data_IF_930166624756
#
_entry.id   IF_930166624756
#
_cell.length_a   1.000
_cell.length_b   1.000
_cell.length_c   1.000
_cell.angle_alpha   90.00
_cell.angle_beta   90.00
_cell.angle_gamma   90.00
#
_symmetry.space_group_name_H-M   'P 1'
#
loop_
_entity.id
_entity.type
_entity.pdbx_description
1 polymer ?
#
# COMPACT_ATOMS: atom_id res chain seq x y z
N UNK A 1 -49.86 -61.79 -11.97
CA UNK A 1 -50.65 -61.79 -10.94
C UNK A 1 -49.99 -60.08 -10.43
N UNK A 2 -51.11 -58.94 -10.91
CA UNK A 2 -52.26 -57.89 -10.60
C UNK A 2 -51.70 -57.39 -9.62
N UNK A 3 -51.85 -55.89 -9.61
CA UNK A 3 -52.84 -55.02 -9.84
C UNK A 3 -52.43 -53.62 -9.80
N UNK A 4 -53.07 -52.82 -11.04
CA UNK A 4 -53.42 -51.81 -10.98
C UNK A 4 -53.11 -50.58 -10.20
N UNK A 5 -53.10 -49.13 -10.75
CA UNK A 5 -53.71 -48.00 -10.27
C UNK A 5 -53.97 -47.29 -11.60
N UNK A 6 -55.09 -46.20 -12.06
CA UNK A 6 -55.36 -45.67 -12.74
C UNK A 6 -55.40 -44.38 -12.73
N UNK A 7 -55.73 -43.28 -13.92
CA UNK A 7 -56.44 -42.18 -13.46
C UNK A 7 -55.20 -41.29 -13.58
N UNK A 8 -55.36 -40.45 -13.43
CA UNK A 8 -55.21 -39.70 -15.46
C UNK A 8 -56.53 -38.09 -15.30
N UNK A 9 -55.55 -37.07 -15.95
CA UNK A 9 -56.74 -35.96 -16.51
C UNK A 9 -55.77 -35.29 -16.83
N UNK A 10 -55.47 -34.52 -17.98
CA UNK A 10 -54.69 -33.46 -18.44
C UNK A 10 -56.21 -32.32 -18.57
N UNK A 11 -55.42 -30.93 -18.57
CA UNK A 11 -55.81 -29.82 -19.37
C UNK A 11 -55.78 -28.79 -19.20
N UNK A 12 -54.92 -28.00 -18.99
CA UNK A 12 -54.41 -26.84 -20.47
C UNK A 12 -55.83 -25.65 -20.12
N UNK A 13 -55.26 -24.15 -19.89
CA UNK A 13 -55.38 -23.54 -21.07
C UNK A 13 -54.75 -21.90 -20.53
N UNK A 14 -54.03 -21.69 -21.21
CA UNK A 14 -53.62 -20.24 -21.83
C UNK A 14 -54.36 -18.99 -21.22
N UNK A 15 -53.23 -17.92 -20.85
CA UNK A 15 -53.24 -16.97 -21.50
C UNK A 15 -53.60 -15.40 -21.92
N UNK A 16 -53.55 -14.52 -21.40
CA UNK A 16 -53.85 -12.98 -21.82
C UNK A 16 -53.17 -12.06 -20.61
N UNK A 17 -52.21 -11.67 -21.08
CA UNK A 17 -52.31 -9.73 -21.42
C UNK A 17 -52.26 -9.26 -20.84
N UNK A 18 -51.24 -7.70 -20.59
CA UNK A 18 -51.44 -6.60 -20.06
C UNK A 18 -50.46 -6.22 -20.29
N UNK A 19 -50.00 -5.97 -21.71
CA UNK A 19 -48.97 -4.85 -22.46
C UNK A 19 -49.71 -3.48 -21.83
N UNK A 20 -48.92 -2.73 -20.75
CA UNK A 20 -49.48 -1.17 -21.29
C UNK A 20 -48.49 -0.17 -21.36
N UNK A 21 -48.77 0.55 -22.53
CA UNK A 21 -47.94 1.65 -23.35
C UNK A 21 -47.40 2.74 -22.08
N UNK A 22 -46.22 3.12 -21.77
CA UNK A 22 -46.25 4.47 -21.42
C UNK A 22 -45.40 5.16 -22.26
N UNK A 23 -46.27 6.05 -23.39
CA UNK A 23 -45.88 7.10 -24.41
C UNK A 23 -45.79 8.61 -23.70
N UNK A 24 -44.85 9.06 -23.83
CA UNK A 24 -44.23 10.07 -24.63
C UNK A 24 -45.76 11.32 -23.83
N UNK A 25 -44.66 12.51 -23.05
CA UNK A 25 -44.56 13.89 -22.92
C UNK A 25 -43.78 14.44 -22.67
N UNK A 26 -43.29 15.23 -24.09
CA UNK A 26 -42.08 16.14 -23.98
C UNK A 26 -42.99 17.77 -23.73
N UNK A 27 -42.84 18.87 -23.07
CA UNK A 27 -43.07 20.13 -23.74
C UNK A 27 -42.28 21.04 -23.10
N UNK A 28 -42.13 21.92 -23.68
CA UNK A 28 -40.69 22.94 -22.82
C UNK A 28 -41.85 24.13 -22.73
N UNK A 29 -41.31 25.23 -22.20
CA UNK A 29 -41.30 26.77 -22.35
C UNK A 29 -41.85 27.73 -21.62
N UNK A 30 -41.08 28.44 -20.55
CA UNK A 30 -41.37 29.81 -21.02
C UNK A 30 -40.37 30.76 -19.87
N UNK A 31 -39.33 31.40 -20.20
CA UNK A 31 -39.57 32.61 -20.87
C UNK A 31 -39.75 33.59 -19.71
N UNK A 32 -39.01 34.51 -19.65
CA UNK A 32 -37.85 35.61 -19.49
C UNK A 32 -37.80 36.78 -18.84
N UNK A 33 -36.78 36.92 -18.51
CA UNK A 33 -36.68 39.06 -18.44
C UNK A 33 -35.23 39.52 -19.03
N UNK A 34 -35.25 40.28 -19.75
CA UNK A 34 -34.13 41.08 -20.65
C UNK A 34 -34.25 42.27 -19.95
N UNK A 35 -32.41 42.75 -19.69
CA UNK A 35 -32.69 44.27 -20.61
C UNK A 35 -30.97 44.40 -20.83
N UNK A 36 -30.74 44.30 -21.64
CA UNK A 36 -30.10 45.56 -22.90
C UNK A 36 -29.42 46.56 -21.97
N UNK A 37 -28.30 46.50 -22.79
CA UNK A 37 -27.73 47.78 -23.81
C UNK A 37 -26.33 48.09 -23.21
N UNK A 38 -25.99 47.78 -24.95
CA UNK A 38 -25.12 48.61 -25.58
C UNK A 38 -23.78 49.52 -25.24
N UNK A 39 -22.70 49.69 -25.95
CA UNK A 39 -22.38 50.02 -27.10
C UNK A 39 -21.25 51.01 -27.34
N UNK A 40 -20.04 50.87 -28.02
CA UNK A 40 -19.48 51.71 -28.32
C UNK A 40 -18.00 51.53 -28.85
N UNK A 41 -17.54 50.71 -30.04
CA UNK A 41 -17.35 51.85 -31.56
C UNK A 41 -16.24 52.32 -31.61
N UNK A 42 -15.43 51.78 -32.57
CA UNK A 42 -14.28 52.66 -33.11
C UNK A 42 -12.73 52.65 -32.62
N UNK A 43 -11.87 51.88 -32.92
CA UNK A 43 -11.56 52.22 -34.47
C UNK A 43 -10.46 51.54 -35.21
N UNK A 44 -10.58 51.38 -36.71
CA UNK A 44 -10.12 50.87 -37.65
C UNK A 44 -8.68 51.49 -37.96
N UNK A 45 -8.09 50.83 -39.04
CA UNK A 45 -7.14 51.88 -39.62
C UNK A 45 -5.50 52.20 -38.92
N UNK A 46 -4.37 51.39 -39.36
CA UNK A 46 -4.02 51.73 -41.00
C UNK A 46 -2.49 50.72 -40.56
N UNK A 47 -2.98 49.82 -42.18
CA UNK A 47 -1.57 49.69 -43.25
C UNK A 47 -0.22 48.59 -42.62
N UNK A 48 -0.27 47.63 -43.09
CA UNK A 48 1.14 46.27 -43.08
C UNK A 48 2.32 47.59 -43.93
N UNK A 49 3.61 47.58 -43.69
CA UNK A 49 4.91 47.30 -44.13
C UNK A 49 5.78 46.42 -43.96
N UNK A 50 6.29 45.32 -44.47
CA UNK A 50 7.45 44.27 -44.76
C UNK A 50 8.44 44.54 -43.65
N UNK A 51 8.68 43.03 -43.47
CA UNK A 51 10.32 43.22 -43.02
C UNK A 51 10.69 41.63 -41.78
N UNK A 52 10.91 40.49 -42.29
CA UNK A 52 11.81 39.85 -42.25
C UNK A 52 12.91 40.03 -40.93
N UNK A 53 12.54 38.99 -39.93
CA UNK A 53 13.77 39.29 -39.01
C UNK A 53 13.57 37.99 -37.74
N UNK A 54 13.76 36.38 -38.03
CA UNK A 54 13.61 35.16 -38.17
C UNK A 54 14.90 35.52 -36.49
N UNK A 55 14.37 35.32 -35.09
CA UNK A 55 14.94 34.16 -34.65
C UNK A 55 16.71 35.40 -34.08
N UNK A 56 16.27 35.78 -32.72
CA UNK A 56 17.07 35.63 -31.48
C UNK A 56 16.77 35.36 -30.16
N UNK A 57 15.95 34.89 -30.00
CA UNK A 57 15.68 34.56 -28.31
C UNK A 57 15.81 33.28 -27.52
N UNK A 58 16.13 32.46 -27.99
CA UNK A 58 16.09 30.72 -27.00
C UNK A 58 17.59 30.02 -27.42
N UNK A 59 18.55 30.50 -26.98
CA UNK A 59 19.80 29.63 -26.34
C UNK A 59 20.16 30.35 -24.97
N UNK A 60 19.30 29.67 -24.21
CA UNK A 60 20.10 29.95 -22.77
C UNK A 60 19.10 28.89 -21.69
N UNK A 61 18.95 27.70 -22.14
CA UNK A 61 19.03 26.51 -21.39
C UNK A 61 19.56 25.39 -21.83
N UNK A 62 21.16 25.01 -21.70
CA UNK A 62 21.52 23.81 -22.46
C UNK A 62 22.96 23.32 -21.86
N UNK A 63 22.63 23.15 -20.23
CA UNK A 63 23.52 22.52 -19.72
C UNK A 63 22.73 21.06 -18.86
N UNK A 64 22.90 19.98 -18.91
CA UNK A 64 22.67 18.93 -17.46
C UNK A 64 23.77 18.17 -18.12
N UNK A 65 24.34 17.33 -17.74
CA UNK A 65 25.24 16.17 -17.56
C UNK A 65 24.02 15.20 -17.29
N UNK A 66 24.00 14.88 -18.12
CA UNK A 66 23.80 13.23 -18.11
C UNK A 66 24.44 12.53 -16.93
N UNK A 67 23.82 11.74 -15.84
CA UNK A 67 24.63 11.00 -14.85
C UNK A 67 25.25 9.57 -15.63
N UNK A 68 26.44 9.59 -15.62
CA UNK A 68 26.91 8.63 -15.92
C UNK A 68 27.69 7.73 -14.55
N UNK A 69 27.41 6.45 -14.03
CA UNK A 69 28.01 6.28 -13.19
C UNK A 69 29.51 6.35 -13.17
N UNK A 70 29.86 7.04 -12.87
CA UNK A 70 31.94 6.86 -12.21
C UNK A 70 32.44 6.58 -11.08
N UNK A 71 33.07 5.53 -10.70
CA UNK A 71 33.30 5.08 -9.54
C UNK A 71 34.00 6.30 -8.86
N UNK A 72 34.29 6.19 -7.31
CA UNK A 72 35.00 7.39 -6.41
C UNK A 72 37.10 6.72 -6.28
N UNK A 73 37.34 7.34 -6.77
CA UNK A 73 38.77 7.49 -6.78
C UNK A 73 39.15 8.02 -5.27
N UNK A 74 39.67 6.60 -4.57
CA UNK A 74 40.07 6.95 -2.93
C UNK A 74 41.66 7.11 -3.08
N UNK A 75 42.03 8.43 -2.21
CA UNK A 75 43.11 8.87 -2.34
C UNK A 75 43.99 7.79 -0.76
N UNK A 76 45.06 7.27 -0.68
CA UNK A 76 45.42 6.87 0.30
C UNK A 76 46.96 6.82 0.53
N UNK A 77 47.80 7.78 1.20
CA UNK A 77 49.20 8.02 1.56
C UNK A 77 49.24 8.09 2.80
N UNK A 78 50.30 7.76 3.55
CA UNK A 78 51.92 7.57 3.19
C UNK A 78 52.35 6.66 4.80
N UNK A 79 53.46 5.77 3.86
CA UNK A 79 54.22 4.81 4.79
C UNK A 79 55.54 4.65 3.98
N UNK A 80 56.58 5.06 4.63
CA UNK A 80 58.46 4.71 4.49
C UNK A 80 58.65 3.30 3.89
N UNK A 81 59.39 2.65 3.79
CA UNK A 81 61.21 3.31 3.90
C UNK A 81 62.08 2.51 2.82
N UNK A 82 62.90 3.01 2.06
CA UNK A 82 64.68 1.97 1.63
C UNK A 82 64.25 1.39 0.34
N UNK A 83 65.26 1.20 -0.35
CA UNK A 83 66.37 2.16 -0.98
C UNK A 83 67.02 0.90 -1.78
N UNK A 84 68.15 1.84 -2.95
CA UNK A 84 68.86 1.52 -3.96
C UNK A 84 68.80 1.75 -5.53
N UNK A 85 69.79 2.24 -5.34
CA UNK A 85 70.57 2.88 -6.64
C UNK A 85 70.64 2.24 -7.93
N UNK A 86 70.25 2.49 -9.32
CA UNK A 86 70.62 2.20 -10.51
C UNK A 86 69.92 2.92 -11.86
N UNK A 87 70.88 3.80 -12.12
CA UNK A 87 71.01 4.42 -13.43
C UNK A 87 70.73 3.67 -14.73
N UNK A 88 69.47 3.82 -15.73
CA UNK A 88 69.65 3.20 -16.98
C UNK A 88 68.62 4.23 -17.87
N UNK A 89 69.08 4.72 -18.90
CA UNK A 89 68.47 5.10 -19.85
C UNK A 89 67.76 4.27 -20.99
N UNK A 90 66.45 4.64 -20.88
CA UNK A 90 65.92 3.57 -22.49
C UNK A 90 64.61 4.90 -22.93
N UNK A 91 64.73 5.04 -23.49
CA UNK A 91 63.68 5.98 -24.75
C UNK A 91 62.85 4.81 -25.38
N UNK A 92 61.69 5.00 -24.84
CA UNK A 92 60.57 3.86 -25.47
C UNK A 92 59.81 4.85 -25.98
N UNK A 93 60.11 4.53 -27.42
CA UNK A 93 58.80 5.11 -28.32
C UNK A 93 57.52 4.54 -28.24
N UNK A 94 57.02 5.67 -28.03
CA UNK A 94 55.11 5.46 -27.76
C UNK A 94 54.72 5.12 -29.41
N UNK A 95 54.70 3.83 -29.25
CA UNK A 95 53.52 3.16 -30.30
C UNK A 95 51.82 3.12 -30.01
N UNK A 96 51.31 4.11 -30.63
CA UNK A 96 49.81 3.89 -30.73
C UNK A 96 49.27 2.86 -30.62
N UNK A 97 49.16 2.09 -29.72
CA UNK A 97 48.33 0.87 -30.46
C UNK A 97 46.64 1.06 -29.57
N UNK A 98 45.96 1.84 -30.59
CA UNK A 98 44.49 1.93 -29.43
C UNK A 98 43.47 0.46 -29.98
N UNK A 99 43.47 0.14 -29.16
CA UNK A 99 42.56 -1.03 -28.97
C UNK A 99 41.00 -0.33 -28.54
N UNK A 100 40.17 0.23 -28.83
CA UNK A 100 38.78 0.59 -28.46
C UNK A 100 38.03 -1.10 -27.87
N UNK A 101 38.29 -1.20 -26.38
CA UNK A 101 37.54 -2.06 -26.23
C UNK A 101 37.83 -2.98 -24.59
N UNK A 102 37.12 -1.86 -23.92
CA UNK A 102 37.12 -2.25 -22.05
C UNK A 102 36.34 -1.24 -21.31
N UNK A 103 35.46 -0.86 -21.52
CA UNK A 103 34.51 -0.34 -20.37
C UNK A 103 33.94 -1.08 -19.51
N UNK A 104 34.71 -1.31 -18.68
CA UNK A 104 34.62 -1.81 -17.11
C UNK A 104 35.75 -2.09 -16.81
N UNK A 105 36.51 -1.35 -16.00
CA UNK A 105 37.54 -1.62 -14.92
C UNK A 105 37.22 -0.81 -13.99
N UNK A 106 36.49 -1.42 -12.38
CA UNK A 106 36.46 -0.56 -10.91
C UNK A 106 34.97 -0.38 -10.71
N UNK A 107 34.68 -1.41 -10.80
CA UNK A 107 33.20 -1.59 -9.71
C UNK A 107 34.43 -2.60 -8.59
N UNK A 108 34.24 -1.50 -7.50
CA UNK A 108 35.10 -2.20 -6.32
C UNK A 108 35.07 -3.71 -5.98
N UNK A 109 35.58 -4.61 -6.19
CA UNK A 109 35.67 -5.82 -6.17
C UNK A 109 35.13 -6.52 -4.96
N UNK A 110 34.22 -7.21 -4.96
CA UNK A 110 33.11 -7.25 -3.59
C UNK A 110 31.73 -6.93 -3.48
N UNK A 111 31.40 -6.38 -4.72
CA UNK A 111 29.36 -5.65 -4.73
C UNK A 111 28.73 -5.75 -5.54
N UNK A 112 29.41 -5.93 -6.79
CA UNK A 112 28.63 -6.84 -8.41
C UNK A 112 27.85 -7.92 -8.48
N UNK A 113 26.84 -8.24 -8.19
CA UNK A 113 26.41 -9.87 -8.07
C UNK A 113 25.63 -9.76 -9.63
N UNK A 114 25.73 -10.82 -10.30
CA UNK A 114 24.99 -10.77 -11.61
C UNK A 114 23.89 -12.04 -11.50
N UNK A 115 22.53 -11.22 -11.82
CA UNK A 115 21.20 -11.62 -11.57
C UNK A 115 21.20 -12.73 -12.99
N UNK A 116 21.59 -13.98 -11.88
CA UNK A 116 21.46 -15.51 -13.11
C UNK A 116 20.25 -15.70 -12.68
N UNK A 117 19.67 -17.28 -13.44
CA UNK A 117 18.58 -17.87 -12.90
C UNK A 117 18.95 -18.75 -11.58
N UNK A 118 19.96 -19.09 -11.65
CA UNK A 118 20.92 -19.66 -10.18
C UNK A 118 20.58 -18.57 -9.19
N UNK A 119 20.71 -17.69 -9.33
CA UNK A 119 20.72 -16.78 -8.16
C UNK A 119 18.67 -16.69 -7.75
N UNK A 120 18.23 -16.02 -8.59
CA UNK A 120 16.93 -16.04 -8.49
C UNK A 120 16.44 -17.21 -7.93
N UNK A 121 16.64 -18.65 -8.19
CA UNK A 121 16.47 -19.46 -7.95
C UNK A 121 16.58 -19.67 -6.32
N UNK A 122 18.29 -19.23 -5.67
CA UNK A 122 18.83 -19.53 -4.54
C UNK A 122 17.58 -18.45 -3.71
N UNK A 123 17.62 -17.15 -4.15
CA UNK A 123 16.62 -16.40 -3.26
C UNK A 123 15.46 -17.00 -3.15
N UNK A 124 15.03 -17.11 -4.37
CA UNK A 124 13.64 -18.03 -4.03
C UNK A 124 13.45 -19.05 -2.85
N UNK A 125 14.75 -19.59 -2.99
CA UNK A 125 14.62 -20.41 -1.67
C UNK A 125 14.67 -20.30 -0.90
N UNK A 126 15.69 -19.56 -0.40
CA UNK A 126 15.74 -18.53 1.17
C UNK A 126 14.67 -17.99 0.82
N UNK A 127 13.84 -17.82 0.12
CA UNK A 127 12.73 -16.88 0.74
C UNK A 127 11.70 -17.97 1.43
N UNK A 128 11.47 -17.74 2.66
CA UNK A 128 10.66 -18.53 3.51
C UNK A 128 9.59 -19.09 2.59
N UNK A 129 9.10 -20.34 2.90
CA UNK A 129 7.78 -20.82 2.10
C UNK A 129 6.55 -20.55 3.07
N UNK A 130 6.84 -20.46 4.07
CA UNK A 130 6.48 -19.98 6.18
C UNK A 130 6.05 -18.39 6.12
N UNK A 131 5.23 -18.62 6.36
CA UNK A 131 4.74 -17.16 7.08
C UNK A 131 5.63 -16.89 8.55
N UNK A 132 6.24 -15.71 8.20
CA UNK A 132 7.29 -15.34 9.44
C UNK A 132 6.30 -15.54 11.21
N UNK A 133 7.39 -15.91 12.09
CA UNK A 133 7.05 -16.44 13.52
C UNK A 133 6.18 -15.36 13.82
N UNK A 134 6.69 -13.96 13.81
CA UNK A 134 6.23 -12.99 14.53
C UNK A 134 4.70 -13.01 14.47
N UNK A 135 4.04 -12.97 12.73
CA UNK A 135 3.12 -13.07 12.31
C UNK A 135 2.06 -14.50 12.99
N UNK A 136 2.79 -15.14 13.00
CA UNK A 136 2.26 -16.92 13.61
C UNK A 136 1.64 -16.68 15.11
N UNK A 137 2.98 -15.51 15.85
CA UNK A 137 2.32 -14.98 17.26
C UNK A 137 1.15 -14.17 17.39
N UNK A 138 0.79 -14.37 16.36
CA UNK A 138 -0.74 -13.28 16.04
C UNK A 138 -1.85 -14.09 16.31
N UNK A 139 -1.34 -15.32 15.71
CA UNK A 139 -2.39 -16.48 15.69
C UNK A 139 -3.38 -16.75 17.00
N UNK A 140 -4.63 -17.00 16.90
CA UNK A 140 -5.30 -17.25 17.76
C UNK A 140 -6.74 -17.97 17.42
N UNK A 141 -6.54 -19.04 18.65
CA UNK A 141 -8.50 -19.84 18.43
C UNK A 141 -9.35 -18.37 18.97
N UNK A 142 -10.50 -18.59 18.60
CA UNK A 142 -11.52 -17.51 18.98
C UNK A 142 -11.88 -17.81 20.30
N UNK A 143 -11.38 -16.99 21.25
CA UNK A 143 -12.02 -16.57 23.17
C UNK A 143 -13.32 -16.66 23.03
N UNK A 144 -14.32 -16.93 23.77
CA UNK A 144 -15.23 -16.08 24.19
C UNK A 144 -15.30 -14.54 24.97
N UNK A 145 -15.95 -13.86 24.67
CA UNK A 145 -15.63 -11.99 25.90
C UNK A 145 -16.21 -12.48 26.74
N UNK A 146 -15.15 -12.15 27.57
CA UNK A 146 -14.67 -11.69 28.95
C UNK A 146 -14.99 -10.22 29.22
N UNK A 147 -16.10 -10.27 30.51
CA UNK A 147 -16.41 -9.08 30.82
C UNK A 147 -15.34 -7.95 31.14
N UNK A 148 -15.34 -6.53 31.26
CA UNK A 148 -14.48 -5.74 31.46
C UNK A 148 -14.80 -4.35 32.04
N UNK A 149 -13.92 -3.22 32.09
CA UNK A 149 -14.22 -2.35 32.84
C UNK A 149 -14.95 -1.12 32.06
N UNK A 150 -16.15 -1.03 32.43
CA UNK A 150 -16.97 -0.17 31.38
C UNK A 150 -18.02 -0.45 30.45
N UNK A 151 -17.99 -2.17 30.75
CA UNK A 151 -19.26 -3.07 29.92
C UNK A 151 -20.80 -2.20 31.05
N UNK A 152 -21.70 -2.42 30.06
CA UNK A 152 -23.00 -2.49 30.57
C UNK A 152 -23.72 -3.62 29.99
N UNK A 153 -24.66 -4.35 32.00
CA UNK A 153 -24.99 -5.58 31.93
C UNK A 153 -26.65 -5.39 31.90
N UNK A 154 -27.33 -6.19 31.11
CA UNK A 154 -28.47 -6.41 31.64
C UNK A 154 -29.13 -7.82 32.32
N UNK A 155 -29.26 -7.27 33.14
CA UNK A 155 -29.68 -8.37 34.45
C UNK A 155 -31.21 -8.71 34.44
N UNK A 156 -31.73 -9.35 33.92
CA UNK A 156 -33.45 -10.22 34.36
C UNK A 156 -33.45 -11.64 35.36
N UNK A 157 -34.10 -10.99 36.83
CA UNK A 157 -34.43 -12.14 37.03
C UNK A 157 -35.95 -12.45 37.19
N UNK A 158 -36.02 -13.61 36.65
CA UNK A 158 -37.77 -13.85 36.41
C UNK A 158 -37.98 -14.08 37.68
N UNK A 159 -39.97 -13.73 37.36
CA UNK A 159 -40.66 -13.80 39.07
C UNK A 159 -40.25 -12.76 39.82
N UNK A 160 -39.58 -12.33 39.55
CA UNK A 160 -38.85 -11.05 40.34
C UNK A 160 -38.94 -9.98 39.46
N UNK A 161 -39.80 -8.82 39.32
CA UNK A 161 -39.49 -7.64 38.73
C UNK A 161 -39.08 -6.51 39.64
N UNK A 162 -39.04 -6.74 40.47
CA UNK A 162 -38.88 -5.79 41.79
C UNK A 162 -36.94 -5.92 41.84
N UNK A 163 -36.34 -7.20 41.50
CA UNK A 163 -34.41 -7.15 41.08
C UNK A 163 -34.21 -6.68 39.64
N UNK A 164 -35.29 -6.51 38.72
CA UNK A 164 -34.70 -6.02 37.73
C UNK A 164 -34.58 -4.20 37.72
N UNK A 165 -33.92 -3.84 37.70
CA UNK A 165 -33.23 -2.56 37.10
C UNK A 165 -34.72 -1.52 37.61
N UNK A 166 -34.89 -0.51 38.68
CA UNK A 166 -35.75 0.63 38.74
C UNK A 166 -35.39 1.19 37.76
N UNK A 167 -35.77 1.62 36.50
CA UNK A 167 -35.81 2.86 35.50
C UNK A 167 -36.33 2.94 34.29
N UNK A 168 -37.18 2.07 33.92
CA UNK A 168 -37.71 2.50 32.35
C UNK A 168 -38.86 1.99 32.35
N UNK A 169 -39.98 2.61 33.07
CA UNK A 169 -41.28 2.98 33.07
C UNK A 169 -40.91 3.66 31.88
N UNK A 170 -42.11 3.98 30.89
CA UNK A 170 -42.33 4.84 29.75
C UNK A 170 -43.09 5.94 29.98
N UNK A 171 -42.19 6.27 30.94
CA UNK A 171 -43.03 8.08 31.61
C UNK A 171 -41.94 8.88 30.81
N UNK A 172 -42.46 8.87 29.45
CA UNK A 172 -42.10 10.16 29.52
C UNK A 172 -42.98 10.74 27.75
N UNK A 173 -43.74 11.59 28.51
CA UNK A 173 -44.62 12.59 27.32
C UNK A 173 -43.35 12.70 25.77
N UNK A 174 -43.84 13.28 24.74
CA UNK A 174 -43.46 13.64 23.69
C UNK A 174 -41.96 14.05 23.45
N UNK A 175 -41.68 14.73 24.74
CA UNK A 175 -40.38 15.49 24.78
C UNK A 175 -39.61 15.46 25.53
N UNK A 176 -39.33 14.33 26.03
CA UNK A 176 -37.63 13.85 26.06
C UNK A 176 -36.99 13.61 25.27
N UNK A 177 -36.61 13.84 24.11
CA UNK A 177 -35.65 13.72 22.92
C UNK A 177 -34.78 14.77 23.37
N UNK A 178 -33.70 14.86 24.08
CA UNK A 178 -32.22 15.54 24.07
C UNK A 178 -31.24 14.98 25.23
N UNK A 179 -30.25 14.67 24.45
CA UNK A 179 -29.50 14.22 25.24
C UNK A 179 -28.74 13.31 26.48
N UNK A 180 -29.59 12.38 26.85
CA UNK A 180 -28.98 11.63 27.68
C UNK A 180 -29.96 10.07 28.08
N UNK A 181 -30.36 9.54 26.62
CA UNK A 181 -30.43 7.85 26.95
C UNK A 181 -29.68 6.94 28.14
N UNK A 182 -30.23 7.36 29.03
CA UNK A 182 -29.33 6.66 30.16
C UNK A 182 -29.17 4.93 29.56
N UNK A 183 -28.19 4.47 29.47
CA UNK A 183 -28.41 3.00 28.63
C UNK A 183 -28.40 2.56 30.26
N UNK A 184 -29.87 1.28 29.92
CA UNK A 184 -30.51 0.84 31.18
C UNK A 184 -29.58 -0.45 31.39
N UNK A 185 -28.81 -0.36 32.09
CA UNK A 185 -28.02 -1.20 33.08
C UNK A 185 -26.79 -1.35 34.06
N UNK A 186 -26.74 -2.56 34.42
CA UNK A 186 -25.37 -2.67 35.28
C UNK A 186 -24.30 -2.12 34.67
N UNK A 187 -23.46 -1.04 35.16
CA UNK A 187 -22.28 -0.46 34.40
C UNK A 187 -21.16 -1.10 35.35
N UNK A 188 -20.14 -2.11 34.72
CA UNK A 188 -19.07 -2.56 35.09
C UNK A 188 -18.16 -1.51 35.54
N UNK A 189 -17.69 -1.26 36.70
CA UNK A 189 -17.18 -0.03 37.39
C UNK A 189 -15.42 -0.61 37.24
N UNK A 190 -14.45 0.42 37.79
CA UNK A 190 -13.07 0.81 36.98
C UNK A 190 -12.45 -1.21 37.85
N UNK A 191 -12.73 -1.13 38.98
CA UNK A 191 -12.80 -2.47 39.91
C UNK A 191 -13.15 -3.69 39.60
N UNK A 192 -13.77 -3.42 37.97
CA UNK A 192 -14.85 -4.79 38.03
C UNK A 192 -16.20 -5.23 38.04
N UNK A 193 -16.09 -4.54 38.96
CA UNK A 193 -17.30 -4.71 39.93
C UNK A 193 -18.60 -4.42 39.29
N UNK A 194 -20.41 -5.21 39.81
CA UNK A 194 -21.40 -4.39 39.62
C UNK A 194 -22.02 -4.24 41.55
N UNK A 195 -22.66 -3.28 41.16
CA UNK A 195 -23.51 -3.01 42.27
C UNK A 195 -24.75 -3.94 42.34
N UNK A 196 -25.22 -5.06 42.93
CA UNK A 196 -26.53 -5.41 43.19
C UNK A 196 -27.41 -5.46 43.89
N UNK A 197 -28.79 -5.41 43.83
CA UNK A 197 -29.46 -5.66 45.46
C UNK A 197 -29.12 -6.74 45.84
N UNK A 198 -29.27 -6.55 47.86
CA UNK A 198 -29.10 -7.84 47.94
C UNK A 198 -27.76 -8.79 48.61
N UNK A 199 -27.40 -8.76 47.03
CA UNK A 199 -25.81 -9.31 47.03
C UNK A 199 -24.64 -8.03 47.36
N UNK A 200 -25.03 -6.74 46.66
CA UNK A 200 -23.68 -5.79 47.12
C UNK A 200 -23.12 -5.91 45.80
N UNK A 201 -21.89 -5.63 46.15
CA UNK A 201 -20.32 -5.73 44.84
C UNK A 201 -20.08 -6.96 44.28
N UNK A 202 -19.97 -7.39 43.35
CA UNK A 202 -20.10 -8.71 42.81
C UNK A 202 -19.09 -8.53 41.43
N UNK A 203 -17.56 -9.21 42.18
CA UNK A 203 -16.63 -9.05 40.49
C UNK A 203 -17.35 -9.70 39.41
N UNK A 204 -16.88 -9.22 38.34
CA UNK A 204 -17.50 -9.72 37.04
C UNK A 204 -16.80 -9.50 35.82
N UNK A 205 -15.44 -8.64 36.45
CA UNK A 205 -14.41 -8.84 35.36
C UNK A 205 -14.09 -10.03 34.72
N UNK A 206 -13.35 -10.46 33.72
CA UNK A 206 -12.51 -12.00 33.28
C UNK A 206 -13.63 -12.92 33.21
N UNK A 207 -14.64 -12.84 33.85
CA UNK A 207 -15.58 -13.22 33.58
C UNK A 207 -16.41 -13.80 32.44
N UNK A 208 -16.69 -14.71 31.80
CA UNK A 208 -17.77 -15.13 30.83
C UNK A 208 -19.77 -14.14 30.97
N UNK A 209 -19.96 -13.96 30.35
CA UNK A 209 -21.45 -14.13 30.24
C UNK A 209 -21.97 -15.11 31.06
N UNK A 210 -22.09 -16.11 30.41
CA UNK A 210 -22.41 -17.29 31.52
C UNK A 210 -22.11 -18.14 32.22
N UNK A 211 -20.28 -17.09 32.95
CA UNK A 211 -19.88 -17.52 34.63
C UNK A 211 -20.28 -16.23 35.33
N UNK A 212 -20.47 -15.35 34.50
CA UNK A 212 -21.02 -13.91 35.28
C UNK A 212 -22.76 -14.48 36.10
N UNK A 213 -23.14 -15.09 34.89
CA UNK A 213 -24.62 -15.41 35.35
C UNK A 213 -24.95 -16.57 36.04
N UNK A 214 -24.02 -17.56 36.48
CA UNK A 214 -24.14 -18.43 37.07
C UNK A 214 -23.32 -18.31 38.83
N UNK A 215 -22.70 -17.36 38.98
CA UNK A 215 -21.83 -16.49 40.10
C UNK A 215 -23.14 -15.79 40.70
N UNK A 216 -24.01 -14.79 39.63
CA UNK A 216 -25.34 -14.06 40.21
C UNK A 216 -26.26 -14.87 40.77
N UNK A 217 -26.83 -16.03 40.32
CA UNK A 217 -27.59 -16.64 40.46
C UNK A 217 -27.49 -17.18 41.92
N UNK A 218 -25.74 -17.89 42.05
CA UNK A 218 -25.60 -18.81 43.03
C UNK A 218 -25.77 -17.41 44.57
N UNK A 219 -25.13 -16.39 44.39
CA UNK A 219 -25.41 -15.70 45.26
C UNK A 219 -26.31 -15.04 45.58
N UNK A 220 -27.28 -14.72 44.84
CA UNK A 220 -28.85 -14.25 44.94
C UNK A 220 -29.65 -15.76 45.76
N UNK A 221 -29.34 -16.72 45.24
CA UNK A 221 -29.69 -18.22 45.73
C UNK A 221 -29.83 -18.08 47.67
N UNK A 222 -29.11 -17.01 48.09
CA UNK A 222 -29.40 -16.25 49.65
C UNK A 222 -30.83 -15.74 50.00
N UNK A 223 -31.58 -15.59 49.08
CA UNK A 223 -32.13 -14.26 49.32
C UNK A 223 -33.63 -14.62 48.52
N UNK A 224 -33.26 -15.18 47.36
CA UNK A 224 -34.44 -15.85 46.41
C UNK A 224 -34.44 -17.19 46.30
N UNK A 225 -35.42 -17.82 46.45
CA UNK A 225 -35.40 -19.53 46.42
C UNK A 225 -35.82 -19.55 44.64
N UNK A 226 -34.15 -20.67 44.05
CA UNK A 226 -34.21 -20.67 42.71
C UNK A 226 -34.30 -19.37 41.74
N UNK A 227 -33.46 -18.72 42.07
CA UNK A 227 -33.35 -17.50 41.08
C UNK A 227 -33.10 -17.94 39.58
N UNK A 228 -34.20 -17.46 38.98
CA UNK A 228 -33.82 -17.66 37.22
C UNK A 228 -33.05 -16.66 36.64
N UNK A 229 -32.13 -16.41 36.34
CA UNK A 229 -31.29 -15.38 35.98
C UNK A 229 -30.77 -15.41 34.79
N UNK A 230 -31.21 -14.15 33.75
CA UNK A 230 -30.68 -13.80 32.38
C UNK A 230 -29.91 -12.77 32.65
N UNK A 231 -28.35 -12.66 32.10
CA UNK A 231 -27.75 -11.92 32.19
C UNK A 231 -26.89 -11.67 30.53
N UNK A 232 -26.96 -10.59 30.06
CA UNK A 232 -26.19 -10.36 28.93
C UNK A 232 -25.26 -8.88 28.66
N UNK A 233 -24.53 -8.59 27.92
CA UNK A 233 -23.71 -7.53 27.87
C UNK A 233 -24.61 -6.54 26.31
N UNK A 234 -25.46 -5.74 27.35
CA UNK A 234 -25.89 -4.43 26.57
C UNK A 234 -25.25 -3.38 25.84
N UNK A 235 -24.20 -2.89 25.92
CA UNK A 235 -23.12 -2.56 25.39
C UNK A 235 -21.87 -2.78 25.69
N UNK A 236 -20.77 -3.49 24.74
CA UNK A 236 -19.46 -3.31 25.03
C UNK A 236 -18.33 -2.04 24.78
N UNK A 237 -18.15 -1.76 26.03
CA UNK A 237 -17.26 -0.81 26.16
C UNK A 237 -15.79 -0.91 26.67
N UNK A 238 -15.16 -2.16 27.10
CA UNK A 238 -13.94 -2.19 28.11
C UNK A 238 -13.28 -2.65 27.09
N UNK A 239 -12.78 -3.15 26.14
CA UNK A 239 -12.31 -3.56 24.73
C UNK A 239 -12.57 -3.03 23.51
N UNK A 240 -11.24 -1.92 22.78
CA UNK A 240 -11.29 -1.61 21.86
C UNK A 240 -9.60 -1.72 20.95
N UNK A 241 -10.19 -1.77 19.66
CA UNK A 241 -9.25 -1.40 18.99
C UNK A 241 -8.89 -0.27 18.00
N UNK A 242 -7.44 -0.12 17.48
CA UNK A 242 -7.63 1.11 16.46
C UNK A 242 -6.97 1.29 15.67
N UNK A 243 -7.86 1.20 14.26
CA UNK A 243 -7.66 1.47 12.85
C UNK A 243 -7.27 2.75 12.30
N UNK A 244 -6.38 2.76 11.53
CA UNK A 244 -5.61 4.04 10.78
C UNK A 244 -4.74 3.94 9.48
N UNK A 245 -4.59 4.69 8.48
CA UNK A 245 -4.06 4.11 7.41
C UNK A 245 -5.00 4.31 6.38
N UNK A 246 -4.54 3.73 5.35
CA UNK A 246 -5.36 3.50 4.08
C UNK A 246 -6.73 2.70 3.44
N UNK A 247 -7.36 3.01 4.98
CA UNK A 247 -8.81 2.59 4.66
C UNK A 247 -9.80 2.96 4.99
N UNK A 248 -11.01 3.04 4.23
CA UNK A 248 -12.58 3.74 4.77
C UNK A 248 -12.43 4.37 5.31
N UNK A 249 -12.73 3.40 6.77
CA UNK A 249 -13.28 4.35 7.70
C UNK A 249 -12.21 4.16 8.83
N UNK A 250 -11.15 5.01 9.06
CA UNK A 250 -10.39 5.33 10.03
C UNK A 250 -10.99 5.08 11.44
N UNK A 251 -10.52 4.88 12.51
CA UNK A 251 -11.27 4.95 13.83
C UNK A 251 -11.36 4.11 14.93
N UNK A 252 -11.78 4.05 16.06
CA UNK A 252 -11.65 2.81 17.15
C UNK A 252 -12.94 2.35 16.61
N UNK A 253 -12.66 0.62 16.74
CA UNK A 253 -13.68 -0.78 16.98
C UNK A 253 -13.64 -1.18 18.28
N UNK A 254 -14.95 -1.08 19.04
CA UNK A 254 -15.37 -2.07 20.00
C UNK A 254 -14.82 -3.66 19.34
N UNK A 255 -14.30 -3.76 20.24
CA UNK A 255 -14.66 -5.92 20.33
C UNK A 255 -15.68 -6.24 21.41
N UNK A 256 -16.55 -7.51 20.96
CA UNK A 256 -18.00 -7.57 20.81
C UNK A 256 -17.64 -9.32 21.28
N UNK A 257 -18.79 -9.99 21.52
CA UNK A 257 -18.76 -11.27 21.81
C UNK A 257 -18.64 -12.44 20.41
N UNK A 258 -18.35 -11.44 19.05
CA UNK A 258 -17.68 -12.00 18.32
C UNK A 258 -16.71 -11.67 17.56
N UNK A 259 -15.59 -12.92 17.51
CA UNK A 259 -14.23 -12.48 17.30
C UNK A 259 -13.81 -11.39 16.44
N UNK A 260 -13.15 -10.74 16.78
CA UNK A 260 -12.21 -9.68 16.25
C UNK A 260 -11.03 -9.94 15.09
N UNK A 261 -11.25 -10.58 14.50
CA UNK A 261 -10.25 -10.88 13.31
C UNK A 261 -9.62 -9.81 12.53
N UNK A 262 -8.02 -10.04 12.11
CA UNK A 262 -7.69 -9.24 11.13
C UNK A 262 -8.70 -8.40 9.74
N UNK A 263 -9.13 -9.50 8.76
CA UNK A 263 -9.68 -9.00 8.31
C UNK A 263 -11.09 -8.60 8.11
N UNK A 264 -11.98 -9.10 9.68
CA UNK A 264 -13.36 -9.01 10.18
C UNK A 264 -13.14 -7.22 10.27
N UNK A 265 -11.77 -7.09 10.90
CA UNK A 265 -11.90 -5.02 11.48
C UNK A 265 -11.48 -4.30 10.16
N UNK A 266 -10.74 -4.96 9.32
CA UNK A 266 -10.31 -3.89 8.09
C UNK A 266 -12.29 -3.82 6.92
N UNK A 267 -13.21 -4.97 7.06
CA UNK A 267 -14.42 -4.70 6.73
C UNK A 267 -15.25 -4.03 7.28
N UNK A 268 -15.29 -4.00 8.64
CA UNK A 268 -16.37 -3.47 9.80
C UNK A 268 -16.05 -1.66 9.16
N UNK A 269 -14.37 -1.69 8.70
CA UNK A 269 -13.80 -0.25 8.46
C UNK A 269 -14.31 0.48 7.15
N UNK A 270 -15.14 -0.57 6.43
CA UNK A 270 -15.61 -0.44 5.06
C UNK A 270 -14.59 -1.27 3.53
N UNK A 271 -13.55 -1.57 4.09
CA UNK A 271 -12.43 -1.90 3.51
C UNK A 271 -11.12 -1.61 3.11
N UNK A 272 -10.02 -1.81 2.23
CA UNK A 272 -9.00 -1.27 2.30
C UNK A 272 -9.84 -0.47 0.83
N UNK A 273 -9.07 1.19 0.74
CA UNK A 273 -8.93 1.90 -0.46
C UNK A 273 -7.91 1.33 -1.13
N UNK A 274 -8.59 2.32 -1.92
CA UNK A 274 -7.59 1.44 -3.89
C UNK A 274 -5.88 1.79 -3.67
N UNK A 275 -5.92 2.87 -2.84
CA UNK A 275 -4.41 3.05 -2.87
C UNK A 275 -3.42 2.22 -1.85
N UNK A 276 -3.99 1.18 -0.75
CA UNK A 276 -3.48 0.87 -0.11
C UNK A 276 -2.69 -0.03 -0.19
N UNK A 277 -1.94 -0.47 0.46
CA UNK A 277 -0.83 -1.57 0.43
C UNK A 277 -1.13 -3.06 1.25
N UNK A 278 -1.98 -4.01 1.08
CA UNK A 278 -2.12 -4.97 1.44
C UNK A 278 -1.63 -6.01 2.12
N UNK A 279 0.17 -5.31 1.65
CA UNK A 279 1.25 -6.52 1.61
C UNK A 279 1.76 -5.80 3.03
N UNK A 280 1.29 -4.44 3.02
CA UNK A 280 2.05 -3.71 4.46
C UNK A 280 0.90 -3.05 5.44
N UNK A 281 0.63 -4.24 6.28
CA UNK A 281 -0.96 -3.94 6.99
C UNK A 281 0.16 -4.32 8.65
N UNK A 282 0.79 -2.83 9.45
CA UNK A 282 0.96 -3.02 10.81
C UNK A 282 0.38 -3.48 11.88
N UNK A 283 0.19 -4.34 12.62
CA UNK A 283 -0.35 -4.53 13.77
C UNK A 283 0.77 -4.11 15.16
N UNK A 284 0.67 -3.25 15.79
CA UNK A 284 1.08 -2.67 16.96
C UNK A 284 0.06 -3.05 18.20
N UNK A 285 0.93 -4.05 18.88
CA UNK A 285 0.46 -4.98 19.78
C UNK A 285 2.07 -4.90 21.27
N UNK A 286 1.29 -3.75 22.12
CA UNK A 286 2.22 -3.05 23.02
C UNK A 286 3.81 -2.52 22.53
N UNK A 287 4.96 -3.03 22.97
CA UNK A 287 5.59 -2.21 21.77
C UNK A 287 6.34 -2.91 20.99
N UNK A 288 5.43 -3.83 20.07
CA UNK A 288 5.57 -4.86 19.22
C UNK A 288 5.02 -4.32 18.10
N UNK A 289 6.07 -4.50 16.93
CA UNK A 289 4.95 -3.99 15.80
C UNK A 289 5.58 -4.77 14.82
N UNK A 290 4.26 -5.56 14.00
CA UNK A 290 4.61 -6.92 13.54
C UNK A 290 3.69 -6.34 11.99
N UNK A 291 4.26 -6.63 10.68
CA UNK A 291 4.41 -6.25 9.55
C UNK A 291 3.62 -7.42 8.81
N UNK A 292 2.13 -7.35 8.39
CA UNK A 292 1.77 -8.65 8.06
C UNK A 292 1.32 -8.16 6.44
N UNK A 293 1.70 -9.17 5.63
CA UNK A 293 1.38 -9.72 4.23
C UNK A 293 0.52 -10.10 3.64
N UNK A 294 -0.68 -9.78 4.11
CA UNK A 294 -2.42 -10.50 3.14
C UNK A 294 -2.16 -11.48 1.48
N UNK A 295 -1.90 -10.66 0.82
CA UNK A 295 -1.67 -11.12 -0.31
C UNK A 295 -0.34 -12.39 -0.37
N UNK A 296 0.69 -12.10 0.36
CA UNK A 296 1.47 -13.78 0.76
C UNK A 296 1.41 -14.55 1.76
N UNK A 297 0.53 -14.58 2.58
CA UNK A 297 -0.27 -15.69 3.28
C UNK A 297 -0.98 -16.21 2.63
N UNK A 298 -1.88 -15.69 1.35
CA UNK A 298 -3.02 -16.01 1.00
C UNK A 298 -2.42 -17.20 -0.52
N UNK A 299 -1.33 -16.73 -0.72
CA UNK A 299 -0.44 -17.59 -2.10
C UNK A 299 0.08 -18.56 -1.32
N UNK A 300 0.63 -18.26 0.01
CA UNK A 300 0.90 -19.63 0.78
C UNK A 300 -0.11 -20.64 1.44
N UNK A 301 -1.39 -19.98 1.13
CA UNK A 301 -2.35 -21.14 1.85
C UNK A 301 -2.26 -20.60 3.15
N UNK A 302 -2.27 -19.86 3.88
CA UNK A 302 -2.54 -19.53 4.93
C UNK A 302 -3.78 -18.02 5.30
N UNK A 303 -4.18 -19.02 5.74
CA UNK A 303 -6.18 -17.65 6.01
C UNK A 303 -5.32 -16.65 6.84
N UNK A 304 -5.76 -15.33 6.53
CA UNK A 304 -5.60 -14.16 7.24
C UNK A 304 -6.41 -14.07 8.63
N UNK A 305 -7.70 -14.90 8.67
CA UNK A 305 -8.96 -15.14 9.83
C UNK A 305 -8.59 -15.46 10.87
N UNK A 306 -6.71 -16.07 11.33
CA UNK A 306 -6.53 -16.93 12.08
C UNK A 306 -5.54 -15.38 13.13
N UNK A 307 -5.54 -14.33 12.69
CA UNK A 307 -4.71 -12.91 13.08
C UNK A 307 -5.88 -12.44 13.88
N UNK A 308 -5.83 -13.17 15.13
CA UNK A 308 -7.09 -12.47 16.22
C UNK A 308 -6.47 -11.18 16.60
N UNK A 309 -7.08 -10.25 16.85
CA UNK A 309 -7.15 -8.47 17.65
C UNK A 309 -7.53 -8.42 18.76
N UNK A 310 -6.82 -7.82 19.60
CA UNK A 310 -6.78 -8.18 20.63
C UNK A 310 -6.99 -6.71 21.51
N UNK A 311 -7.97 -6.30 22.60
CA UNK A 311 -7.83 -5.28 23.23
C UNK A 311 -6.61 -4.43 23.06
N UNK A 312 -6.40 -3.22 22.53
CA UNK A 312 -5.36 -1.93 22.72
C UNK A 312 -4.58 -2.20 21.70
N UNK A 313 -4.84 -3.22 20.30
CA UNK A 313 -3.91 -3.64 19.27
C UNK A 313 -4.25 -2.23 18.35
N UNK A 314 -3.07 -1.64 17.86
CA UNK A 314 -3.46 -0.75 16.89
C UNK A 314 -2.97 -0.99 15.35
N UNK A 315 -3.85 -1.11 14.49
CA UNK A 315 -4.19 -1.83 12.88
C UNK A 315 -3.52 -0.64 12.21
N UNK A 316 -2.53 -0.50 11.35
CA UNK A 316 -2.18 0.61 10.45
C UNK A 316 -1.80 0.15 8.76
N UNK A 317 -2.70 0.40 8.18
CA UNK A 317 -2.42 -0.13 6.43
C UNK A 317 -2.08 0.93 5.79
N UNK A 318 -0.43 0.85 5.33
CA UNK A 318 -0.15 1.84 4.86
C UNK A 318 -0.32 1.75 3.28
N UNK A 319 0.05 3.46 2.78
CA UNK A 319 -0.31 3.35 1.06
C UNK A 319 0.64 3.24 0.69
N UNK A 320 0.29 2.30 -0.86
CA UNK A 320 1.67 2.11 -1.81
C UNK A 320 2.22 3.38 -2.28
N UNK A 321 1.78 4.50 -1.48
CA UNK A 321 2.85 5.38 -2.06
C UNK A 321 3.96 6.05 -1.26
N UNK A 322 3.91 4.76 0.33
CA UNK A 322 4.86 4.78 1.30
C UNK A 322 5.71 3.55 0.76
N UNK A 323 5.31 2.92 -0.42
CA UNK A 323 6.36 1.59 -0.96
C UNK A 323 6.83 1.62 -2.44
N UNK A 324 8.15 2.03 -2.64
CA UNK A 324 8.51 3.22 -3.95
C UNK A 324 9.61 2.15 -4.59
N UNK A 325 9.60 1.80 -5.49
CA UNK A 325 11.07 1.52 -6.27
C UNK A 325 11.21 2.63 -7.22
N UNK A 326 12.86 3.40 -7.75
CA UNK A 326 12.82 4.43 -8.08
C UNK A 326 13.60 3.24 -9.80
N UNK A 327 13.04 4.09 -10.81
CA UNK A 327 13.61 3.75 -12.33
C UNK A 327 14.25 4.94 -13.21
N UNK A 328 15.39 4.46 -13.32
CA UNK A 328 16.65 5.71 -13.89
C UNK A 328 17.12 5.37 -15.16
N UNK A 329 17.99 6.46 -15.80
CA UNK A 329 18.92 6.27 -16.83
C UNK A 329 17.60 6.14 -18.35
N UNK A 330 18.12 5.29 -19.16
CA UNK A 330 17.93 5.59 -20.66
C UNK A 330 17.04 4.73 -20.27
N UNK A 331 15.83 4.32 -19.69
CA UNK A 331 14.79 4.41 -20.25
C UNK A 331 13.27 5.26 -20.75
N UNK A 332 12.08 4.27 -21.49
CA UNK A 332 11.50 5.77 -21.45
C UNK A 332 10.50 6.44 -20.69
N UNK A 333 10.35 6.70 -19.45
CA UNK A 333 9.90 7.18 -18.89
C UNK A 333 10.42 6.90 -17.20
N UNK A 334 11.53 7.68 -16.70
CA UNK A 334 12.14 7.84 -15.78
C UNK A 334 11.08 8.39 -14.43
N UNK A 335 11.42 7.33 -13.61
CA UNK A 335 10.21 8.13 -12.08
C UNK A 335 10.00 7.12 -11.57
N UNK A 336 9.36 7.17 -10.51
CA UNK A 336 9.22 6.11 -8.86
C UNK A 336 8.38 5.69 -9.36
N UNK A 337 8.05 4.54 -9.27
CA UNK A 337 6.79 3.08 -9.36
C UNK A 337 6.60 2.45 -7.97
N UNK A 338 5.14 2.21 -7.84
CA UNK A 338 4.83 1.83 -6.60
C UNK A 338 4.13 0.34 -7.00
N UNK A 339 4.64 -0.37 -5.62
CA UNK A 339 4.24 -1.84 -5.67
C UNK A 339 2.58 -2.43 -6.15
N UNK A 340 2.63 -3.39 -6.49
CA UNK A 340 1.02 -4.01 -6.87
C UNK A 340 1.33 -4.94 -5.98
N UNK A 341 0.05 -5.21 -4.48
CA UNK A 341 0.16 -6.06 -3.76
C UNK A 341 1.86 -6.48 -3.16
N UNK A 342 2.69 -5.34 -3.07
CA UNK A 342 4.01 -5.82 -2.30
C UNK A 342 4.97 -6.41 -2.99
N UNK A 343 4.64 -6.88 -4.39
CA UNK A 343 5.44 -7.13 -5.29
C UNK A 343 5.86 -6.41 -6.16
N UNK A 344 7.06 -6.68 -6.94
CA UNK A 344 7.19 -6.08 -8.39
C UNK A 344 8.62 -6.65 -8.50
N UNK A 345 8.69 -7.36 -9.89
CA UNK A 345 9.75 -7.93 -10.61
C UNK A 345 10.37 -6.99 -11.44
N UNK A 346 11.56 -6.98 -11.70
CA UNK A 346 12.73 -6.08 -12.45
C UNK A 346 12.39 -6.20 -14.23
N UNK A 347 11.68 -7.11 -14.53
CA UNK A 347 10.86 -7.08 -15.85
C UNK A 347 9.31 -6.10 -15.58
N UNK A 348 8.40 -6.31 -14.72
CA UNK A 348 7.43 -5.29 -14.50
C UNK A 348 8.10 -3.77 -14.06
N UNK A 349 8.63 -3.30 -13.50
CA UNK A 349 9.74 -2.14 -13.40
C UNK A 349 9.84 -1.49 -14.64
N UNK A 350 10.43 -2.07 -15.50
CA UNK A 350 11.07 -1.76 -16.49
C UNK A 350 9.67 -1.65 -17.99
N UNK A 351 8.78 -2.71 -17.96
CA UNK A 351 8.21 -2.63 -18.52
C UNK A 351 6.67 -0.88 -18.09
N UNK A 352 6.63 -0.95 -16.77
CA UNK A 352 6.20 0.24 -16.36
C UNK A 352 6.93 1.74 -16.66
N UNK A 353 8.04 1.41 -16.49
CA UNK A 353 9.09 2.85 -17.08
C UNK A 353 8.38 2.67 -18.14
N UNK A 354 7.97 2.10 -19.23
CA UNK A 354 7.84 2.03 -21.10
C UNK A 354 9.17 1.25 -21.66
N UNK A 355 9.40 0.55 -20.98
CA UNK A 355 11.02 -0.19 -21.19
C UNK A 355 11.91 0.56 -21.62
N UNK A 356 13.09 -0.29 -22.19
CA UNK A 356 14.55 0.36 -22.34
C UNK A 356 14.49 1.05 -23.56
N UNK A 357 15.11 2.03 -23.36
CA UNK A 357 15.20 2.97 -25.00
C UNK A 357 15.70 2.26 -26.01
N UNK A 358 14.84 2.05 -27.17
CA UNK A 358 15.53 1.44 -28.68
C UNK A 358 16.51 2.21 -28.77
N UNK A 359 16.73 3.60 -28.45
CA UNK A 359 17.31 4.78 -29.11
C UNK A 359 18.65 4.84 -28.52
N UNK A 360 18.68 4.78 -27.43
CA UNK A 360 19.46 5.36 -26.12
C UNK A 360 19.89 4.24 -25.58
N UNK A 361 19.45 3.47 -25.11
CA UNK A 361 19.60 2.31 -23.79
C UNK A 361 20.07 1.03 -24.53
N UNK A 362 20.86 0.75 -23.38
CA UNK A 362 21.63 -0.65 -23.48
C UNK A 362 21.45 -1.47 -22.64
N UNK A 363 20.42 -2.40 -23.19
CA UNK A 363 20.01 -3.60 -22.62
C UNK A 363 20.48 -3.92 -22.13
N UNK A 364 21.78 -4.55 -22.36
CA UNK A 364 23.18 -5.40 -21.17
C UNK A 364 23.50 -4.86 -20.22
N UNK A 365 22.84 -3.64 -19.65
CA UNK A 365 23.65 -2.69 -18.87
C UNK A 365 22.43 -2.45 -17.62
N UNK A 366 21.81 -3.07 -17.04
CA UNK A 366 20.63 -2.89 -16.34
C UNK A 366 21.20 -3.06 -15.14
N UNK A 367 20.68 -2.19 -14.17
CA UNK A 367 21.32 -2.32 -13.04
C UNK A 367 20.56 -2.43 -11.46
N UNK A 368 20.32 -3.08 -10.89
CA UNK A 368 19.20 -2.54 -9.14
C UNK A 368 20.48 -2.45 -8.20
N UNK A 369 20.37 -1.16 -7.35
CA UNK A 369 21.04 -0.89 -6.10
C UNK A 369 20.19 -0.96 -5.05
N UNK A 370 20.86 -1.67 -4.50
CA UNK A 370 19.81 -1.97 -3.35
C UNK A 370 20.44 -1.47 -1.62
N UNK A 371 19.92 -1.02 -0.65
CA UNK A 371 20.88 -0.53 0.58
C UNK A 371 21.11 0.44 1.00
N UNK A 372 20.62 1.34 -0.02
CA UNK A 372 21.59 2.83 0.15
C UNK A 372 21.50 3.33 1.50
N UNK A 373 20.84 2.87 2.36
CA UNK A 373 20.19 3.59 3.72
C UNK A 373 21.27 2.72 4.58
N UNK A 374 22.25 1.81 4.13
CA UNK A 374 22.54 0.51 5.11
C UNK A 374 24.10 0.96 4.94
N UNK A 375 25.12 1.83 4.71
CA UNK A 375 26.35 2.20 4.35
C UNK A 375 27.48 1.47 3.49
N UNK A 376 26.46 0.05 3.09
CA UNK A 376 27.18 -0.43 1.50
C UNK A 376 25.84 -1.08 0.40
N UNK A 377 25.88 -0.33 -0.45
CA UNK A 377 25.33 -0.77 -1.37
C UNK A 377 25.57 -1.74 -2.10
N UNK A 378 24.63 -3.36 -2.21
CA UNK A 378 24.56 -3.87 -3.32
C UNK A 378 24.26 -3.76 -4.38
N UNK A 379 24.85 -3.92 -5.55
CA UNK A 379 24.76 -3.67 -7.20
C UNK A 379 24.24 -4.74 -7.83
N UNK A 380 23.22 -5.25 -8.24
CA UNK A 380 23.17 -6.16 -8.93
C UNK A 380 23.17 -5.51 -10.36
N UNK A 381 23.49 -6.91 -11.18
CA UNK A 381 23.64 -6.86 -13.05
C UNK A 381 22.67 -7.58 -13.74
N UNK A 382 22.01 -6.99 -14.77
CA UNK A 382 21.30 -8.13 -15.35
C UNK A 382 21.60 -7.53 -16.97
N UNK A 383 22.08 -8.59 -17.90
CA UNK A 383 22.74 -8.34 -19.06
C UNK A 383 20.63 -8.88 -19.61
N UNK A 384 20.21 -7.85 -19.64
CA UNK A 384 18.60 -7.84 -20.65
C UNK A 384 18.31 -7.98 -22.34
N UNK A 385 19.89 -8.23 -22.68
CA UNK A 385 20.05 -7.94 -23.96
C UNK A 385 19.10 -9.25 -24.83
N UNK A 386 18.37 -10.41 -24.18
CA UNK A 386 18.31 -11.51 -24.57
C UNK A 386 16.32 -11.86 -23.73
N UNK A 387 15.99 -12.55 -25.09
CA UNK A 387 14.48 -12.90 -24.52
C UNK A 387 14.39 -13.60 -23.07
N UNK A 388 15.49 -14.56 -22.74
CA UNK A 388 15.61 -15.35 -21.86
C UNK A 388 16.10 -14.18 -20.42
N UNK A 389 17.37 -13.76 -20.18
CA UNK A 389 17.17 -12.64 -19.30
C UNK A 389 16.23 -12.43 -19.13
N UNK A 390 15.37 -11.48 -19.89
CA UNK A 390 14.04 -11.42 -19.39
C UNK A 390 12.68 -12.14 -18.61
N UNK A 391 13.07 -13.31 -18.92
CA UNK A 391 12.40 -14.70 -17.72
C UNK A 391 13.43 -14.22 -16.39
N UNK A 392 14.51 -14.32 -16.20
CA UNK A 392 15.40 -13.69 -15.22
C UNK A 392 14.70 -13.40 -14.64
N UNK A 393 14.34 -11.63 -15.37
CA UNK A 393 14.33 -10.64 -14.46
C UNK A 393 12.76 -10.34 -13.98
N UNK A 394 12.08 -11.14 -14.80
CA UNK A 394 10.64 -11.66 -13.70
C UNK A 394 10.85 -12.32 -12.78
N UNK A 395 11.76 -13.00 -12.53
CA UNK A 395 11.93 -13.86 -11.26
C UNK A 395 12.34 -12.91 -10.64
N UNK A 396 13.39 -11.72 -10.70
CA UNK A 396 14.14 -10.77 -9.74
C UNK A 396 13.19 -9.82 -8.91
N UNK A 397 12.57 -10.45 -7.64
CA UNK A 397 12.22 -9.23 -7.40
C UNK A 397 12.29 -8.09 -6.58
N UNK A 398 12.28 -7.16 -6.87
CA UNK A 398 12.63 -5.35 -6.21
C UNK A 398 12.07 -5.35 -4.60
N UNK A 399 12.76 -4.75 -3.87
CA UNK A 399 12.30 -4.34 -3.05
C UNK A 399 12.22 -2.58 -2.28
N UNK A 400 11.29 -2.66 -1.63
CA UNK A 400 11.29 -1.21 -1.27
C UNK A 400 12.65 -0.17 -1.07
N UNK A 401 12.39 0.87 -1.56
CA UNK A 401 13.27 2.11 -2.21
C UNK A 401 14.51 1.15 -2.98
N UNK A 402 14.73 -0.23 -3.60
CA UNK A 402 15.60 -0.17 -5.03
C UNK A 402 15.50 0.93 -6.08
N UNK A 403 16.65 1.18 -6.58
CA UNK A 403 17.15 1.52 -7.45
C UNK A 403 17.21 1.22 -8.97
N UNK A 404 16.51 0.95 -9.84
CA UNK A 404 16.87 0.23 -10.68
C UNK A 404 17.46 1.51 -12.08
N UNK A 405 18.61 1.22 -12.35
CA UNK A 405 19.31 1.82 -13.25
C UNK A 405 19.48 1.15 -14.99
N UNK A 406 19.34 2.19 -15.94
CA UNK A 406 19.96 1.38 -17.49
C UNK A 406 20.75 2.67 -17.81
N UNK A 407 22.24 1.88 -18.09
CA UNK A 407 22.90 2.92 -18.61
C UNK A 407 22.80 2.56 -20.59
N UNK A 408 23.36 4.07 -20.49
CA UNK A 408 23.61 4.11 -21.90
C UNK A 408 24.52 3.28 -22.89
N UNK A 409 24.34 3.09 -24.02
CA UNK A 409 24.93 2.56 -25.06
C UNK A 409 26.19 2.96 -25.65
N UNK A 410 27.20 2.36 -25.76
CA UNK A 410 28.63 2.83 -26.06
C UNK A 410 28.83 3.96 -27.07
N UNK A 411 27.80 3.79 -27.98
CA UNK A 411 27.72 4.63 -29.04
C UNK A 411 26.77 6.56 -28.70
N UNK A 412 25.68 6.18 -27.81
CA UNK A 412 25.04 7.29 -27.47
C UNK A 412 26.38 8.04 -26.11
N UNK A 413 26.94 7.60 -25.51
CA UNK A 413 27.99 7.97 -24.41
C UNK A 413 28.72 9.06 -25.46
N UNK A 414 29.29 8.22 -26.78
CA UNK A 414 30.37 8.70 -27.78
C UNK A 414 29.63 9.82 -28.33
N UNK A 415 28.40 9.78 -28.65
CA UNK A 415 27.62 11.02 -29.65
C UNK A 415 27.30 12.20 -28.28
N UNK A 416 27.20 11.78 -26.87
CA UNK A 416 26.97 13.27 -26.12
C UNK A 416 28.21 13.64 -25.94
N UNK A 417 29.47 12.85 -26.10
CA UNK A 417 30.99 13.78 -25.95
C UNK A 417 30.87 14.89 -27.45
N UNK A 418 30.62 14.40 -28.90
CA UNK A 418 30.90 14.83 -29.83
C UNK A 418 29.59 15.88 -30.02
N UNK A 419 28.72 15.71 -29.44
CA UNK A 419 27.81 17.01 -29.70
C UNK A 419 28.28 18.01 -28.38
N UNK A 420 28.70 17.72 -27.30
CA UNK A 420 29.99 19.37 -26.55
C UNK A 420 30.85 19.42 -27.44
N UNK A 421 31.45 19.20 -28.86
CA UNK A 421 32.63 19.07 -29.28
C UNK A 421 31.95 20.03 -30.42
N UNK A 422 30.57 19.86 -30.50
CA UNK A 422 30.15 20.66 -32.24
C UNK A 422 29.74 22.07 -31.97
N UNK A 423 29.49 22.34 -30.98
CA UNK A 423 29.08 23.83 -30.74
C UNK A 423 29.94 25.23 -31.26
N UNK A 424 31.03 24.54 -32.09
CA UNK A 424 31.98 25.51 -32.60
C UNK A 424 32.42 25.65 -34.03
N UNK A 425 31.78 24.49 -34.85
CA UNK A 425 31.82 24.83 -36.76
C UNK A 425 31.50 25.94 -36.99
N UNK A 426 30.01 26.26 -36.34
CA UNK A 426 29.16 26.80 -37.38
C UNK A 426 29.67 28.56 -36.87
N UNK A 427 30.10 28.47 -35.86
CA UNK A 427 31.20 29.75 -35.93
C UNK A 427 32.19 30.36 -36.51
N UNK A 428 33.29 28.96 -36.54
CA UNK A 428 33.84 29.37 -38.19
C UNK A 428 33.83 29.12 -39.21
N UNK A 429 32.67 28.71 -39.34
CA UNK A 429 31.86 28.41 -40.99
C UNK A 429 31.53 30.48 -41.77
N UNK A 430 30.87 30.96 -40.32
CA UNK A 430 30.53 32.54 -40.39
C UNK A 430 31.47 33.61 -40.71
N UNK A 431 32.92 33.14 -39.90
CA UNK A 431 33.84 33.96 -39.83
C UNK A 431 34.93 33.98 -41.20
N UNK A 432 34.54 33.15 -42.43
CA UNK A 432 35.37 33.21 -43.46
C UNK A 432 34.34 33.85 -44.58
N UNK A 433 33.36 34.08 -44.31
CA UNK A 433 32.35 34.83 -45.43
C UNK A 433 32.28 36.50 -45.69
N UNK A 434 32.97 37.28 -44.23
CA UNK A 434 32.65 38.50 -43.87
C UNK A 434 34.14 39.10 -44.67
N UNK A 435 34.94 38.65 -44.92
CA UNK A 435 36.11 39.30 -45.71
C UNK A 435 36.70 38.33 -46.57
N UNK A 436 35.48 39.53 -47.92
CA UNK A 436 36.16 39.88 -49.04
C UNK A 436 35.06 41.35 -49.64
#
# INVERSE_FOLDING_TARGET
MMLRNKLGSERTTNAQESNVLVEERADPVHDSFRRTRAASCRQQVRTAVTGAALAVCLAGCAWSPGMSFSPPSGTSGPGQAEGGSGLASSSVRATADAHPGKGVDAVPTGSLIEITDDLVEKERAERSKAVPDEVTQLFAKPAPYTLGAGDILSIVVWDHPELNMPGSSPSAGPEANSAGSMTSGYTVDSGGMIQYAYIGPLKVAALTEMEARDLLAQKLSRYVRQPQVTLRIETYRSKRIYLDGAIRNPGVQVLNDMPMTLPEAINRAGGFTPTADRSMVAITRGDKTVNVDIPGMIAKGVNPDNIELRRGDMVRVFAQTDTKVYVFGEVQRPGSLTFNNGRMSLNEALGDAGGISQTSGDASQVFVVRGRDVGKPVVFHLNAGSPAAMATADGFELKPNDVVFVDASALVRWSRVIGLIVPSTQAAAAGRAIGY
#
